data_IF_738132767941
#
_entry.id   IF_738132767941
#
_cell.length_a   1.000
_cell.length_b   1.000
_cell.length_c   1.000
_cell.angle_alpha   90.00
_cell.angle_beta   90.00
_cell.angle_gamma   90.00
#
_symmetry.space_group_name_H-M   'P 1'
#
loop_
_entity.id
_entity.type
_entity.pdbx_description
1 polymer ?
#
# COMPACT_ATOMS: atom_id res chain seq x y z
N UNK A 1 26.68 10.06 -22.39
CA UNK A 1 27.46 9.08 -21.61
C UNK A 1 28.87 9.56 -21.66
N UNK A 2 29.32 10.04 -22.81
CA UNK A 2 31.14 10.45 -22.53
C UNK A 2 30.96 10.48 -20.87
N UNK A 3 30.58 11.65 -20.45
CA UNK A 3 31.23 11.84 -19.11
C UNK A 3 30.87 10.88 -17.98
N UNK A 4 30.34 9.76 -18.02
CA UNK A 4 29.67 8.43 -17.41
C UNK A 4 31.39 7.73 -17.67
N UNK A 5 31.17 7.78 -18.83
CA UNK A 5 32.71 6.47 -19.25
C UNK A 5 33.99 7.52 -18.64
N UNK A 6 34.39 8.23 -18.45
CA UNK A 6 35.15 9.32 -18.28
C UNK A 6 35.39 9.06 -16.38
N UNK A 7 34.41 9.07 -15.47
CA UNK A 7 34.27 8.68 -14.26
C UNK A 7 34.48 7.04 -13.95
N UNK A 8 33.95 6.32 -14.88
CA UNK A 8 34.69 4.75 -14.53
C UNK A 8 35.96 4.81 -15.10
N UNK A 9 36.67 5.38 -15.64
CA UNK A 9 38.21 5.17 -16.30
C UNK A 9 38.76 5.56 -14.55
N UNK A 10 38.58 6.78 -14.50
CA UNK A 10 38.72 7.33 -12.95
C UNK A 10 38.63 7.00 -11.58
N UNK A 11 37.53 6.75 -11.62
CA UNK A 11 37.55 5.61 -10.26
C UNK A 11 36.74 4.41 -10.44
N UNK A 12 36.37 4.33 -11.16
CA UNK A 12 35.88 2.51 -11.14
C UNK A 12 34.83 2.32 -10.52
N UNK A 13 35.14 1.23 -10.11
CA UNK A 13 33.47 0.75 -9.22
C UNK A 13 33.10 2.13 -7.81
N UNK A 14 33.68 2.63 -7.78
CA UNK A 14 33.38 3.91 -6.56
C UNK A 14 32.26 4.66 -7.16
N UNK A 15 32.92 5.28 -8.61
CA UNK A 15 31.60 5.93 -9.55
C UNK A 15 30.14 4.98 -9.39
N UNK A 16 30.24 4.00 -9.31
CA UNK A 16 28.60 3.24 -9.38
C UNK A 16 28.19 3.45 -8.03
N UNK A 17 28.80 3.36 -6.61
CA UNK A 17 28.17 3.22 -5.82
C UNK A 17 28.26 4.49 -4.62
N UNK A 18 27.17 4.62 -3.85
CA UNK A 18 27.13 5.58 -2.89
C UNK A 18 28.45 5.96 -2.12
N UNK A 19 28.96 7.32 -1.79
CA UNK A 19 29.84 7.05 -0.83
C UNK A 19 29.25 8.02 0.64
N UNK A 20 30.07 7.62 1.60
CA UNK A 20 30.22 8.13 2.81
C UNK A 20 30.73 9.43 2.87
N UNK A 21 30.75 10.83 3.11
CA UNK A 21 31.58 12.18 2.54
C UNK A 21 31.10 12.99 3.85
N UNK A 22 31.69 13.41 5.20
CA UNK A 22 31.54 14.14 6.20
C UNK A 22 30.05 13.61 6.72
N UNK A 23 29.92 12.31 6.86
CA UNK A 23 28.81 11.84 7.33
C UNK A 23 28.08 11.81 7.22
N UNK A 24 27.47 12.68 5.34
CA UNK A 24 26.13 12.15 4.89
C UNK A 24 27.06 11.36 3.59
N UNK A 25 25.39 10.76 3.46
CA UNK A 25 25.47 9.77 2.23
C UNK A 25 25.20 10.73 0.85
N UNK A 26 26.40 10.20 -0.22
CA UNK A 26 26.52 11.04 -1.58
C UNK A 26 25.91 10.44 -2.09
N UNK A 27 25.12 10.46 -3.85
CA UNK A 27 24.61 9.74 -4.61
C UNK A 27 25.47 9.32 -5.25
N UNK A 28 25.90 7.97 -6.13
CA UNK A 28 26.56 8.01 -6.71
C UNK A 28 27.13 8.81 -8.28
N UNK A 29 28.58 9.20 -8.18
CA UNK A 29 28.64 9.91 -9.46
C UNK A 29 28.31 9.34 -11.12
N UNK A 30 27.78 8.18 -11.34
CA UNK A 30 27.14 7.75 -12.01
C UNK A 30 25.29 6.89 -11.99
N UNK A 31 24.56 7.57 -12.13
CA UNK A 31 23.41 6.79 -11.75
C UNK A 31 23.30 5.61 -12.46
N UNK A 32 22.30 4.63 -11.51
CA UNK A 32 21.98 3.66 -11.97
C UNK A 32 21.36 3.00 -13.23
N UNK A 33 20.62 4.23 -14.02
CA UNK A 33 20.02 4.20 -15.43
C UNK A 33 21.22 4.15 -16.58
N UNK A 34 21.84 4.90 -15.92
CA UNK A 34 23.46 5.51 -17.16
C UNK A 34 23.95 4.23 -16.99
N UNK A 35 24.10 3.68 -15.42
CA UNK A 35 25.34 2.58 -15.96
C UNK A 35 24.86 0.92 -16.52
N UNK A 36 23.10 0.90 -16.21
CA UNK A 36 22.83 0.03 -17.26
C UNK A 36 22.25 0.70 -18.64
N UNK A 37 22.86 0.97 -19.14
CA UNK A 37 22.70 1.31 -20.23
C UNK A 37 23.89 1.09 -20.98
N UNK A 38 24.82 1.66 -20.11
CA UNK A 38 26.81 1.58 -20.49
C UNK A 38 26.98 0.17 -20.11
N UNK A 39 26.12 -0.89 -19.23
CA UNK A 39 26.12 -2.42 -19.75
C UNK A 39 25.35 -2.97 -20.63
N UNK A 40 24.18 -2.36 -21.00
CA UNK A 40 23.39 -2.88 -22.54
C UNK A 40 24.52 -2.89 -23.69
N UNK A 41 25.12 -1.71 -23.68
CA UNK A 41 25.98 -0.90 -24.62
C UNK A 41 26.77 -2.43 -24.93
N UNK A 42 27.65 -2.68 -23.84
CA UNK A 42 28.93 -3.58 -23.86
C UNK A 42 28.28 -4.89 -24.19
N UNK A 43 27.41 -4.89 -23.27
CA UNK A 43 26.85 -6.59 -24.03
C UNK A 43 26.35 -6.52 -25.30
N UNK A 44 25.80 -5.16 -26.22
CA UNK A 44 25.54 -5.43 -27.25
C UNK A 44 26.82 -5.55 -28.27
N UNK A 45 27.87 -4.98 -28.01
CA UNK A 45 29.29 -4.80 -28.63
C UNK A 45 30.01 -6.21 -28.50
N UNK A 46 30.14 -7.32 -27.35
CA UNK A 46 30.43 -8.36 -27.02
C UNK A 46 31.76 -8.06 -26.00
N UNK A 47 31.76 -6.52 -25.26
CA UNK A 47 33.22 -6.14 -24.44
C UNK A 47 32.36 -6.55 -23.09
N UNK A 48 31.03 -7.06 -22.95
CA UNK A 48 30.84 -7.66 -21.28
C UNK A 48 31.84 -8.49 -21.25
N UNK A 49 32.61 -8.26 -19.82
CA UNK A 49 33.32 -9.37 -18.70
C UNK A 49 34.82 -8.58 -18.61
N UNK A 50 35.22 -7.68 -19.24
CA UNK A 50 36.62 -6.78 -19.47
C UNK A 50 36.57 -5.21 -19.88
N UNK A 51 36.87 -4.70 -18.62
CA UNK A 51 36.73 -2.99 -18.79
C UNK A 51 38.30 -2.68 -19.32
N UNK A 52 38.34 -2.16 -20.24
CA UNK A 52 39.67 -1.48 -21.01
C UNK A 52 39.73 -0.30 -20.81
N UNK A 53 40.36 0.81 -19.47
CA UNK A 53 40.86 1.91 -19.27
C UNK A 53 41.23 3.30 -20.28
N UNK A 54 41.79 1.88 -21.07
CA UNK A 54 42.51 3.16 -22.30
C UNK A 54 42.04 3.22 -23.38
N UNK A 55 40.77 2.19 -23.40
CA UNK A 55 39.91 3.19 -24.78
C UNK A 55 38.47 3.11 -24.01
N UNK A 56 37.99 2.86 -22.33
CA UNK A 56 36.73 3.18 -21.55
C UNK A 56 35.83 2.41 -22.08
N UNK A 57 36.58 1.43 -23.23
CA UNK A 57 35.34 0.46 -23.64
C UNK A 57 35.14 -0.89 -22.86
N UNK A 58 33.85 -1.58 -22.74
CA UNK A 58 33.64 -2.69 -21.79
C UNK A 58 32.96 -2.65 -20.67
N UNK A 59 32.63 -3.57 -20.08
CA UNK A 59 31.90 -3.36 -18.89
C UNK A 59 32.55 -4.25 -18.14
N UNK A 60 32.60 -4.35 -16.61
CA UNK A 60 33.02 -5.23 -15.02
C UNK A 60 31.80 -6.26 -14.93
N UNK A 61 31.67 -7.55 -14.71
CA UNK A 61 30.58 -7.60 -14.21
C UNK A 61 30.39 -7.73 -12.92
N UNK A 62 31.90 -7.32 -11.70
CA UNK A 62 32.55 -7.05 -10.64
C UNK A 62 31.23 -5.76 -10.68
N UNK A 63 31.12 -4.88 -11.53
CA UNK A 63 30.85 -4.02 -10.99
C UNK A 63 28.75 -3.73 -11.17
N UNK A 64 28.71 -4.74 -11.65
CA UNK A 64 26.61 -5.37 -11.26
C UNK A 64 26.49 -5.25 -9.99
N UNK A 65 25.42 -4.71 -9.46
CA UNK A 65 25.12 -4.32 -7.94
C UNK A 65 25.00 -5.68 -7.70
N UNK A 66 25.22 -6.95 -6.40
CA UNK A 66 24.99 -8.07 -6.15
C UNK A 66 23.56 -7.98 -6.78
N UNK A 67 22.89 -8.86 -7.14
CA UNK A 67 21.70 -9.46 -7.41
C UNK A 67 20.67 -9.34 -6.25
N UNK A 68 19.63 -8.63 -6.34
CA UNK A 68 18.75 -8.41 -5.33
C UNK A 68 17.97 -9.85 -5.41
N UNK A 69 18.99 -11.36 -5.40
CA UNK A 69 17.97 -12.60 -5.10
C UNK A 69 17.03 -11.81 -4.16
N UNK A 70 15.24 -12.15 -4.93
CA UNK A 70 14.39 -11.93 -3.65
C UNK A 70 14.57 -12.91 -2.75
N UNK A 71 14.86 -12.88 -1.85
CA UNK A 71 15.42 -14.26 -0.33
C UNK A 71 14.92 -15.27 -0.46
N UNK A 72 13.78 -15.17 -1.38
CA UNK A 72 12.77 -16.51 -1.99
C UNK A 72 13.53 -17.54 -2.76
N UNK A 73 14.28 -16.89 -3.90
CA UNK A 73 15.28 -17.35 -4.66
C UNK A 73 15.90 -18.26 -4.35
N UNK A 74 16.93 -17.97 -2.89
CA UNK A 74 18.02 -18.57 -2.40
C UNK A 74 17.43 -19.91 -1.05
N UNK A 75 16.07 -19.23 -0.27
CA UNK A 75 15.55 -20.07 0.08
C UNK A 75 15.05 -21.43 -0.74
N UNK A 76 14.26 -21.67 -1.37
CA UNK A 76 13.84 -22.24 -2.56
C UNK A 76 15.03 -23.74 -2.66
N UNK A 77 15.87 -22.55 -3.24
CA UNK A 77 17.34 -23.69 -3.26
C UNK A 77 17.88 -24.54 -2.07
N UNK A 78 17.67 -24.14 -0.71
CA UNK A 78 18.07 -24.56 0.09
C UNK A 78 17.14 -25.30 0.95
N UNK A 79 15.82 -25.63 0.30
CA UNK A 79 15.06 -26.66 1.35
C UNK A 79 14.47 -28.09 0.48
N UNK A 80 14.64 -28.74 0.57
CA UNK A 80 14.51 -30.34 0.15
C UNK A 80 12.90 -30.77 0.68
N UNK A 81 12.45 -30.30 1.26
CA UNK A 81 11.32 -30.30 2.14
C UNK A 81 10.08 -30.03 1.87
N UNK A 82 9.16 -30.41 1.21
CA UNK A 82 7.83 -29.71 0.60
C UNK A 82 6.96 -29.02 1.70
N UNK A 83 7.37 -29.50 2.85
CA UNK A 83 6.22 -29.15 3.88
C UNK A 83 6.63 -27.83 4.65
N UNK A 84 7.94 -27.57 4.47
CA UNK A 84 8.44 -26.10 5.33
C UNK A 84 8.50 -25.44 4.26
N UNK A 85 8.13 -25.62 2.63
CA UNK A 85 7.75 -24.55 1.64
C UNK A 85 6.34 -23.50 1.84
N UNK A 86 5.00 -23.93 2.15
CA UNK A 86 4.40 -23.74 2.61
C UNK A 86 4.53 -22.78 3.77
N UNK A 87 5.10 -22.34 4.94
CA UNK A 87 5.30 -21.81 5.70
C UNK A 87 6.25 -20.87 5.77
N UNK A 88 6.92 -20.93 4.98
CA UNK A 88 8.12 -20.04 4.20
C UNK A 88 7.39 -18.97 3.08
N UNK A 89 5.98 -19.87 2.73
CA UNK A 89 5.18 -18.69 1.47
C UNK A 89 4.40 -18.23 2.06
N UNK A 90 4.07 -18.47 3.66
CA UNK A 90 2.89 -18.14 4.13
C UNK A 90 2.87 -16.67 5.71
N UNK A 91 4.40 -16.83 5.65
CA UNK A 91 5.04 -15.74 7.24
C UNK A 91 5.72 -14.61 6.68
N UNK A 92 5.19 -13.13 6.92
CA UNK A 92 5.40 -12.04 6.94
C UNK A 92 6.10 -11.30 5.57
N UNK A 93 5.42 -11.03 4.96
CA UNK A 93 5.89 -10.29 4.10
C UNK A 93 6.62 -9.31 3.35
N UNK A 94 7.78 -9.09 3.20
CA UNK A 94 8.45 -8.23 3.05
C UNK A 94 8.53 -8.47 1.44
N UNK A 95 7.73 -8.36 0.26
CA UNK A 95 7.80 -8.04 -0.81
C UNK A 95 6.60 -8.94 -2.00
N UNK A 96 5.93 -10.03 -1.43
CA UNK A 96 5.29 -10.41 -2.34
C UNK A 96 4.02 -10.02 -3.05
N UNK A 97 4.18 -11.03 -4.32
CA UNK A 97 3.15 -10.18 -5.75
C UNK A 97 1.72 -10.13 -5.19
N UNK A 98 0.97 -8.78 -5.45
CA UNK A 98 -0.15 -8.33 -4.83
C UNK A 98 -1.39 -9.75 -5.13
N UNK A 99 -1.04 -10.59 -6.63
CA UNK A 99 -1.80 -11.25 -6.96
C UNK A 99 -1.86 -12.44 -6.17
N UNK A 100 -1.85 -13.03 -5.31
CA UNK A 100 -1.04 -14.31 -4.51
C UNK A 100 -2.59 -14.16 -3.44
N UNK A 101 -2.72 -12.88 -3.06
CA UNK A 101 -3.08 -11.94 -1.56
C UNK A 101 -4.85 -12.55 -2.16
N UNK A 102 -5.90 -13.26 -1.15
CA UNK A 102 -6.93 -12.87 -1.42
C UNK A 102 -7.27 -11.28 -1.15
N UNK A 103 -7.62 -10.91 -2.54
CA UNK A 103 -8.47 -9.34 -2.45
C UNK A 103 -8.69 -8.67 -0.98
N UNK A 104 -8.10 -7.43 -0.43
CA UNK A 104 -8.77 -7.19 0.55
C UNK A 104 -10.48 -6.87 0.82
N UNK A 105 -11.15 -7.30 -0.45
CA UNK A 105 -12.41 -6.82 -0.71
C UNK A 105 -12.84 -5.21 -0.76
N UNK A 106 -13.84 -4.49 -1.50
CA UNK A 106 -14.25 -3.56 -1.06
C UNK A 106 -14.80 -3.01 0.60
N UNK A 107 -14.82 -1.48 0.96
CA UNK A 107 -15.36 -1.67 2.12
C UNK A 107 -17.04 -1.65 2.82
N UNK A 108 -17.41 -1.75 1.07
CA UNK A 108 -19.33 -2.26 1.20
C UNK A 108 -19.29 -3.78 1.62
N UNK A 109 -18.63 -4.69 0.99
CA UNK A 109 -18.14 -5.95 1.90
C UNK A 109 -18.13 -6.62 2.87
N UNK A 110 -16.62 -6.04 2.93
CA UNK A 110 -16.22 -6.03 4.36
C UNK A 110 -16.88 -5.69 5.71
N UNK A 111 -18.25 -4.69 5.11
CA UNK A 111 -19.23 -4.23 6.55
C UNK A 111 -20.50 -4.65 6.14
N UNK A 112 -20.57 -5.31 4.97
CA UNK A 112 -22.07 -5.66 4.92
C UNK A 112 -22.90 -6.42 5.92
N UNK A 113 -22.47 -7.58 6.64
CA UNK A 113 -22.91 -8.47 7.99
C UNK A 113 -22.99 -7.18 9.21
N UNK A 114 -22.00 -6.64 9.18
CA UNK A 114 -22.30 -5.45 10.90
C UNK A 114 -23.28 -4.57 10.31
N UNK A 115 -23.56 -4.16 9.11
CA UNK A 115 -24.64 -2.75 8.79
C UNK A 115 -25.85 -4.14 8.33
N UNK A 116 -26.02 -5.29 8.14
CA UNK A 116 -27.36 -6.42 8.27
C UNK A 116 -27.55 -6.73 9.74
N UNK A 117 -26.66 -7.05 10.62
CA UNK A 117 -26.80 -7.03 11.85
C UNK A 117 -27.54 -6.10 12.32
N UNK A 118 -27.43 -4.62 12.50
CA UNK A 118 -27.53 -3.41 12.76
C UNK A 118 -28.50 -3.17 12.36
N UNK A 119 -29.32 -3.87 11.34
CA UNK A 119 -30.65 -3.24 10.59
C UNK A 119 -31.77 -4.69 11.14
N UNK A 120 -31.45 -5.78 11.59
CA UNK A 120 -32.36 -6.75 11.78
C UNK A 120 -32.16 -5.92 13.81
N UNK A 121 -31.18 -5.43 14.11
CA UNK A 121 -31.34 -5.42 15.65
C UNK A 121 -32.19 -3.84 15.71
N UNK A 122 -32.16 -3.23 15.09
CA UNK A 122 -33.55 -2.06 14.65
C UNK A 122 -34.62 -2.05 14.60
N UNK A 123 -35.34 -3.62 13.63
CA UNK A 123 -36.37 -4.40 13.42
C UNK A 123 -36.83 -4.87 14.52
N UNK A 124 -35.92 -5.75 15.74
CA UNK A 124 -36.59 -5.93 16.58
C UNK A 124 -36.97 -5.42 17.73
N UNK A 125 -36.33 -3.96 17.73
CA UNK A 125 -36.73 -2.97 18.81
C UNK A 125 -37.73 -2.19 17.95
N UNK A 126 -38.28 -2.01 16.90
CA UNK A 126 -39.46 -1.64 16.17
C UNK A 126 -40.46 -1.47 16.34
N UNK A 127 -41.51 -2.46 16.88
CA UNK A 127 -42.38 -2.08 17.93
C UNK A 127 -42.53 -1.52 18.95
N UNK A 128 -42.11 -2.00 19.89
CA UNK A 128 -41.45 -1.01 21.30
C UNK A 128 -41.68 0.36 20.66
N UNK A 129 -41.18 0.86 20.03
CA UNK A 129 -40.50 2.40 20.03
C UNK A 129 -41.51 2.90 19.00
N UNK A 130 -42.95 1.91 18.23
CA UNK A 130 -44.37 2.40 17.54
C UNK A 130 -44.99 2.29 19.06
N UNK A 131 -44.97 1.46 19.76
CA UNK A 131 -46.11 1.75 21.41
C UNK A 131 -45.55 3.23 21.81
N UNK A 132 -44.27 3.36 22.13
CA UNK A 132 -43.68 4.41 22.74
C UNK A 132 -44.29 5.07 22.23
N UNK A 133 -43.92 5.76 21.14
CA UNK A 133 -44.30 6.89 20.19
C UNK A 133 -45.67 7.30 20.29
N UNK A 134 -46.60 6.34 19.86
CA UNK A 134 -47.92 6.29 20.42
C UNK A 134 -48.88 6.95 21.83
N UNK A 135 -48.28 6.21 22.59
CA UNK A 135 -48.33 6.39 24.23
C UNK A 135 -47.93 8.04 24.02
N UNK A 136 -47.05 8.05 23.23
CA UNK A 136 -46.00 9.61 23.98
C UNK A 136 -47.41 10.94 22.88
N UNK A 137 -47.64 10.37 21.94
CA UNK A 137 -48.66 11.10 21.12
C UNK A 137 -49.92 11.15 21.75
N UNK A 138 -50.48 10.16 22.69
CA UNK A 138 -51.91 10.24 23.07
C UNK A 138 -51.34 11.05 24.62
N UNK A 139 -50.07 10.96 25.27
CA UNK A 139 -50.42 11.72 26.63
C UNK A 139 -50.14 13.74 25.92
N UNK A 140 -49.58 13.64 24.84
CA UNK A 140 -49.40 14.89 24.15
C UNK A 140 -50.85 15.48 23.57
N UNK A 141 -51.83 14.68 23.69
CA UNK A 141 -53.06 15.25 23.49
C UNK A 141 -53.37 16.15 24.29
N UNK A 142 -53.88 17.60 24.11
CA UNK A 142 -54.69 18.22 24.71
C UNK A 142 -55.43 17.36 25.42
N UNK A 143 -56.01 17.86 26.35
CA UNK A 143 -57.22 17.10 27.19
C UNK A 143 -58.23 17.96 26.59
N UNK A 144 -59.79 17.00 26.69
CA UNK A 144 -61.11 17.77 26.30
C UNK A 144 -61.52 18.24 27.16
N UNK A 145 -61.64 19.71 27.32
CA UNK A 145 -62.22 20.75 28.30
C UNK A 145 -62.47 22.17 27.99
N UNK A 146 -63.15 22.92 28.10
CA UNK A 146 -63.71 24.29 28.00
C UNK A 146 -62.33 25.36 28.51
N UNK A 147 -61.63 25.15 29.22
CA UNK A 147 -60.51 25.56 29.16
C UNK A 147 -59.37 26.02 28.45
N UNK A 148 -59.03 24.26 27.62
CA UNK A 148 -58.15 24.33 26.73
C UNK A 148 -59.09 24.52 25.28
N UNK A 149 -59.86 24.52 25.11
CA UNK A 149 -60.73 25.19 24.23
C UNK A 149 -60.67 26.97 24.07
N UNK A 150 -60.94 27.26 25.22
CA UNK A 150 -60.74 28.72 25.29
C UNK A 150 -59.17 29.25 25.02
N UNK A 151 -58.14 28.70 25.80
CA UNK A 151 -56.82 29.09 25.47
C UNK A 151 -56.27 28.88 23.98
N UNK A 152 -57.25 28.03 23.16
CA UNK A 152 -56.89 27.57 22.34
C UNK A 152 -57.60 28.52 21.15
N UNK A 153 -58.69 29.01 21.76
CA UNK A 153 -59.45 30.51 20.57
C UNK A 153 -58.68 31.41 20.67
N UNK A 154 -58.03 32.01 21.86
CA UNK A 154 -57.62 32.88 22.64
C UNK A 154 -56.06 33.23 21.90
N UNK A 155 -55.72 31.83 22.01
CA UNK A 155 -54.15 31.85 21.40
C UNK A 155 -54.41 32.40 19.53
N UNK A 156 -55.52 31.75 18.68
CA UNK A 156 -55.65 32.42 17.29
C UNK A 156 -56.36 33.69 17.26
N UNK A 157 -56.72 34.44 18.66
CA UNK A 157 -56.98 35.68 18.23
C UNK A 157 -56.14 36.83 18.37
N UNK A 158 -54.94 36.59 18.71
CA UNK A 158 -53.63 37.37 18.18
C UNK A 158 -52.93 37.59 16.97
N UNK A 159 -53.77 38.63 16.18
CA UNK A 159 -53.27 38.78 14.89
C UNK A 159 -54.31 40.35 14.73
#
# INVERSE_FOLDING_TARGET
MRSAVRKLCQQGVEALRPQKVNEKWRKPAISRRVAGDLRKAAIRAGTYGKFDAETGAGWDPAWDAPDRRHPLLDAVAAVDDTESMDSILLGTNKGAIQSIRPPKETKRERTRETRAQKIENLLKEADEKIEEYRLEKEANKPKPGIEEEFKQAMKGSRY
#
